data_IF_089018084751
#
_entry.id   IF_089018084751
#
_cell.length_a   1.000
_cell.length_b   1.000
_cell.length_c   1.000
_cell.angle_alpha   90.00
_cell.angle_beta   90.00
_cell.angle_gamma   90.00
#
_symmetry.space_group_name_H-M   'P 1'
#
loop_
_entity.id
_entity.type
_entity.pdbx_description
1 polymer ?
#
# COMPACT_ATOMS: atom_id res chain seq x y z
N UNK A 1 -5.08 -9.96 40.04
CA UNK A 1 -3.85 -10.33 39.18
C UNK A 1 -4.37 -11.96 39.09
N UNK A 2 -4.83 -12.35 37.90
CA UNK A 2 -4.97 -13.66 38.06
C UNK A 2 -3.50 -14.51 37.24
N UNK A 3 -2.81 -15.54 37.95
CA UNK A 3 -2.07 -16.49 37.93
C UNK A 3 -2.10 -17.28 36.92
N UNK A 4 -1.67 -17.61 35.27
CA UNK A 4 -2.22 -18.85 34.76
C UNK A 4 -1.00 -19.67 34.85
N UNK A 5 -1.50 -20.71 35.58
CA UNK A 5 -0.38 -22.30 35.79
C UNK A 5 -0.51 -23.22 34.36
N UNK A 6 0.73 -23.44 33.79
CA UNK A 6 0.68 -23.89 32.83
C UNK A 6 1.48 -24.91 32.86
N UNK A 7 1.99 -26.37 32.00
CA UNK A 7 2.59 -27.26 32.31
C UNK A 7 2.91 -27.76 31.30
N UNK A 8 4.26 -28.47 31.40
CA UNK A 8 5.26 -28.46 30.17
C UNK A 8 4.66 -29.42 29.30
N UNK A 9 4.68 -29.65 28.04
CA UNK A 9 4.62 -30.88 27.30
C UNK A 9 5.55 -32.49 27.61
N UNK A 10 5.74 -33.12 26.81
CA UNK A 10 6.45 -34.56 26.79
C UNK A 10 7.72 -34.00 26.11
N UNK A 11 8.12 -32.82 25.89
CA UNK A 11 9.65 -32.56 25.13
C UNK A 11 9.88 -31.25 26.52
N UNK A 12 9.16 -31.10 27.13
CA UNK A 12 9.63 -29.52 28.24
C UNK A 12 9.30 -28.81 27.85
N UNK A 13 8.11 -28.26 26.83
CA UNK A 13 7.58 -27.21 25.80
C UNK A 13 6.39 -26.62 26.30
N UNK A 14 6.91 -25.20 26.98
CA UNK A 14 5.36 -24.35 27.17
C UNK A 14 4.74 -23.54 26.37
N UNK A 15 3.63 -23.83 25.51
CA UNK A 15 2.61 -22.11 24.79
C UNK A 15 2.25 -21.79 25.87
N UNK A 16 2.59 -20.37 25.93
CA UNK A 16 2.16 -18.96 26.30
C UNK A 16 1.22 -18.56 25.28
N UNK A 17 0.40 -18.63 25.92
CA UNK A 17 -1.64 -18.04 25.99
C UNK A 17 -1.15 -16.45 24.89
N UNK A 18 -1.20 -15.68 23.82
CA UNK A 18 -1.03 -14.40 23.52
C UNK A 18 -1.51 -13.61 24.90
N UNK A 19 -0.54 -12.69 25.52
CA UNK A 19 -0.73 -12.23 26.31
C UNK A 19 -1.21 -10.60 25.82
N UNK A 20 -1.75 -9.85 27.32
CA UNK A 20 -2.41 -8.55 27.08
C UNK A 20 -1.35 -7.65 27.65
N UNK A 21 -0.31 -8.37 28.00
CA UNK A 21 0.96 -7.14 28.57
C UNK A 21 1.85 -7.00 27.49
N UNK A 22 2.74 -6.17 27.61
CA UNK A 22 4.31 -6.06 26.72
C UNK A 22 5.41 -6.93 27.89
N UNK A 23 5.35 -7.10 29.00
CA UNK A 23 6.20 -7.66 29.82
C UNK A 23 5.15 -9.00 30.95
N UNK A 24 5.50 -10.01 30.98
CA UNK A 24 4.95 -10.92 31.77
C UNK A 24 5.99 -11.50 32.23
N UNK A 25 5.57 -11.78 33.75
CA UNK A 25 6.68 -12.53 34.55
C UNK A 25 6.48 -13.97 35.21
N UNK A 26 7.72 -14.58 34.32
CA UNK A 26 7.69 -16.17 34.34
C UNK A 26 8.22 -16.53 35.71
N UNK A 27 7.54 -17.71 36.42
CA UNK A 27 7.83 -18.68 37.28
C UNK A 27 8.18 -19.55 37.22
N UNK A 28 9.10 -20.38 36.89
CA UNK A 28 9.37 -21.87 36.24
C UNK A 28 9.70 -22.65 37.84
N UNK A 29 8.65 -23.48 37.86
CA UNK A 29 9.29 -24.53 39.19
C UNK A 29 9.08 -25.73 38.65
N UNK A 30 10.22 -26.95 39.03
CA UNK A 30 10.28 -28.06 38.46
C UNK A 30 12.23 -28.68 39.47
N UNK A 31 11.69 -29.67 39.66
CA UNK A 31 13.02 -30.55 40.45
C UNK A 31 13.49 -29.86 41.95
N UNK A 32 12.69 -29.52 42.97
CA UNK A 32 12.73 -28.35 43.77
C UNK A 32 13.94 -27.65 43.69
N UNK A 33 13.42 -27.12 42.65
CA UNK A 33 13.94 -25.11 41.87
C UNK A 33 12.70 -24.73 41.36
N UNK A 34 13.44 -23.27 42.14
CA UNK A 34 12.29 -22.01 41.07
C UNK A 34 13.37 -21.19 40.30
N UNK A 35 12.87 -20.70 39.48
CA UNK A 35 13.29 -19.96 38.53
C UNK A 35 12.01 -18.87 38.46
N UNK A 36 12.97 -17.63 37.86
CA UNK A 36 11.75 -16.15 37.74
C UNK A 36 12.42 -15.54 36.78
N UNK A 37 11.88 -15.70 35.61
CA UNK A 37 12.06 -14.26 34.63
C UNK A 37 11.14 -13.63 33.98
N UNK A 38 11.72 -12.10 33.97
CA UNK A 38 10.92 -11.48 32.76
C UNK A 38 10.88 -11.33 31.33
N UNK A 39 9.35 -11.75 30.56
CA UNK A 39 9.86 -11.42 29.03
C UNK A 39 9.36 -10.54 29.02
N UNK A 40 9.67 -10.39 27.88
CA UNK A 40 9.18 -8.86 26.39
C UNK A 40 7.98 -10.10 25.49
N UNK A 41 6.53 -9.88 25.96
CA UNK A 41 6.11 -10.29 24.72
C UNK A 41 5.53 -9.25 23.63
N UNK A 42 6.01 -9.36 22.35
CA UNK A 42 5.64 -8.51 21.58
C UNK A 42 4.53 -8.17 21.44
N UNK A 43 4.15 -6.87 21.19
CA UNK A 43 3.21 -6.33 21.01
C UNK A 43 2.19 -6.57 19.98
N UNK A 44 0.84 -6.76 19.78
CA UNK A 44 0.25 -7.57 19.07
C UNK A 44 -0.23 -5.98 18.06
N UNK A 45 0.49 -5.62 16.89
CA UNK A 45 0.46 -4.79 16.24
C UNK A 45 -0.26 -5.25 14.93
N UNK A 46 -1.25 -4.20 14.41
CA UNK A 46 -1.42 -4.61 12.90
C UNK A 46 -1.16 -3.59 12.18
N UNK A 47 -0.56 -4.25 11.09
CA UNK A 47 -0.23 -3.00 10.03
C UNK A 47 -0.97 -3.30 8.51
N UNK A 48 -1.73 -2.72 8.25
CA UNK A 48 -2.55 -2.81 6.98
C UNK A 48 -1.82 -1.61 5.92
N UNK A 49 -1.31 -2.49 4.72
CA UNK A 49 -1.19 -2.15 3.59
C UNK A 49 -1.74 -2.24 2.24
N UNK A 50 -2.03 -0.61 1.53
CA UNK A 50 -3.09 -1.05 0.58
C UNK A 50 -2.30 -0.61 -0.90
N UNK A 51 -2.69 -0.92 -1.99
CA UNK A 51 -1.62 -0.12 -3.17
C UNK A 51 -2.82 -0.05 -4.26
N UNK A 52 -2.49 1.00 -4.91
CA UNK A 52 -3.53 0.92 -6.22
C UNK A 52 -3.03 1.43 -7.23
N UNK A 53 -2.87 0.36 -8.33
CA UNK A 53 -2.88 0.21 -9.52
C UNK A 53 -3.01 0.58 -10.39
N UNK A 54 -2.58 1.81 -11.52
CA UNK A 54 -3.50 2.27 -12.87
C UNK A 54 -2.18 2.52 -13.26
N UNK A 55 -2.79 2.29 -14.65
CA UNK A 55 -1.66 3.23 -15.94
C UNK A 55 -2.29 4.63 -15.88
N UNK A 56 -1.78 5.74 -15.72
CA UNK A 56 -1.81 6.86 -15.22
C UNK A 56 -2.90 7.62 -16.72
N UNK A 57 -2.21 7.31 -17.73
CA UNK A 57 -3.01 7.60 -19.14
C UNK A 57 -4.52 7.44 -19.05
N UNK A 58 -5.02 6.39 -18.38
CA UNK A 58 -6.21 5.95 -18.09
C UNK A 58 -7.71 6.78 -17.40
N UNK A 59 -6.21 7.31 -16.39
CA UNK A 59 -7.37 8.43 -15.27
C UNK A 59 -7.53 9.88 -15.60
N UNK A 60 -8.09 9.44 -17.39
CA UNK A 60 -8.20 10.98 -17.66
C UNK A 60 -9.78 11.64 -17.36
N UNK A 61 -10.07 12.93 -17.51
CA UNK A 61 -11.42 13.58 -16.81
C UNK A 61 -12.44 12.58 -17.86
N UNK A 62 -13.88 12.09 -17.00
CA UNK A 62 -14.46 11.47 -18.19
C UNK A 62 -14.44 9.75 -18.46
N UNK A 63 -13.44 9.68 -18.07
CA UNK A 63 -13.12 8.21 -18.61
C UNK A 63 -13.80 7.25 -17.32
N UNK A 64 -13.53 5.56 -17.95
CA UNK A 64 -14.07 4.96 -16.84
C UNK A 64 -13.00 3.66 -17.19
N UNK A 65 -11.91 4.06 -16.43
CA UNK A 65 -10.87 3.24 -16.02
C UNK A 65 -11.26 1.94 -15.22
N UNK A 66 -10.51 0.95 -14.87
CA UNK A 66 -10.01 0.14 -14.04
C UNK A 66 -9.22 0.28 -13.16
N UNK A 67 -9.49 0.11 -12.36
CA UNK A 67 -8.06 0.21 -10.99
C UNK A 67 -7.97 -1.29 -10.51
N UNK A 68 -6.81 -1.59 -10.53
CA UNK A 68 -6.64 -2.94 -9.26
C UNK A 68 -5.98 -2.59 -7.61
N UNK A 69 -6.41 -2.72 -7.29
CA UNK A 69 -6.56 -2.27 -5.52
C UNK A 69 -6.06 -3.89 -4.75
N UNK A 70 -5.10 -3.51 -4.63
CA UNK A 70 -4.39 -4.81 -3.59
C UNK A 70 -3.97 -4.20 -2.00
N UNK A 71 -3.94 -4.98 -1.44
CA UNK A 71 -3.75 -5.34 0.00
C UNK A 71 -2.66 -6.00 1.03
N UNK A 72 -1.74 -5.90 1.52
CA UNK A 72 -1.13 -6.87 3.02
C UNK A 72 -1.47 -6.68 4.15
N UNK A 73 -1.74 -7.60 4.96
CA UNK A 73 -2.10 -7.37 6.37
C UNK A 73 -0.78 -8.06 7.00
N UNK A 74 -0.07 -7.35 7.90
CA UNK A 74 1.07 -8.24 8.59
C UNK A 74 0.75 -7.38 10.36
N UNK A 75 1.34 -8.78 10.78
CA UNK A 75 1.23 -8.40 12.54
C UNK A 75 2.51 -8.68 13.11
N UNK A 76 3.23 -7.34 13.20
CA UNK A 76 4.84 -6.85 12.94
C UNK A 76 5.63 -7.65 12.04
N UNK A 77 6.67 -8.87 11.91
CA UNK A 77 7.14 -8.98 10.89
C UNK A 77 6.04 -10.52 10.18
N UNK A 78 5.47 -10.76 10.62
CA UNK A 78 4.48 -12.03 10.17
C UNK A 78 3.43 -11.40 9.03
N UNK A 79 3.38 -12.12 8.09
CA UNK A 79 2.01 -11.77 7.24
C UNK A 79 1.36 -12.32 7.51
N UNK A 80 -0.22 -11.80 7.86
CA UNK A 80 -1.72 -12.40 8.33
C UNK A 80 -2.70 -12.47 7.10
N UNK A 81 -3.40 -13.72 6.96
CA UNK A 81 -4.39 -13.64 5.88
C UNK A 81 -5.11 -12.45 5.69
N UNK A 82 -5.56 -12.21 4.49
CA UNK A 82 -6.52 -11.24 4.31
C UNK A 82 -8.11 -11.33 4.96
N UNK A 83 -7.62 -12.74 4.80
CA UNK A 83 -9.41 -13.29 5.25
C UNK A 83 -9.95 -12.65 6.79
N UNK A 84 -8.37 -12.46 7.66
CA UNK A 84 -9.02 -12.14 8.86
C UNK A 84 -9.38 -10.37 9.09
N UNK A 85 -9.89 -9.84 7.75
CA UNK A 85 -10.13 -8.29 7.85
C UNK A 85 -11.80 -8.66 7.84
N UNK A 86 -12.15 -7.60 8.91
CA UNK A 86 -13.49 -7.38 8.58
C UNK A 86 -14.18 -6.36 8.09
N UNK A 87 -15.17 -6.26 6.81
CA UNK A 87 -15.84 -5.37 6.54
C UNK A 87 -14.43 -4.11 5.81
N UNK A 88 -13.85 -4.65 4.96
CA UNK A 88 -12.70 -3.76 4.81
C UNK A 88 -13.54 -2.97 3.29
N UNK A 89 -13.31 -1.79 3.47
CA UNK A 89 -13.87 -1.04 2.37
C UNK A 89 -12.74 0.52 1.92
N UNK A 90 -12.97 0.37 0.64
CA UNK A 90 -12.21 1.76 0.40
C UNK A 90 -13.10 2.65 0.24
N UNK A 91 -12.28 4.08 0.20
CA UNK A 91 -13.18 5.12 0.22
C UNK A 91 -12.61 6.02 -0.59
N UNK A 92 -12.85 6.38 -1.82
CA UNK A 92 -12.47 7.00 -3.18
C UNK A 92 -12.86 8.32 -2.96
N UNK A 93 -12.25 8.95 -2.92
CA UNK A 93 -12.37 10.54 -2.76
C UNK A 93 -11.62 11.74 -3.80
N UNK A 94 -12.38 12.25 -4.96
CA UNK A 94 -11.74 13.23 -6.47
C UNK A 94 -11.67 14.65 -5.56
N UNK A 95 -10.56 15.27 -5.75
CA UNK A 95 -10.20 16.76 -6.00
C UNK A 95 -9.72 17.20 -7.13
N UNK A 96 -10.37 18.78 -6.94
CA UNK A 96 -10.16 19.64 -8.45
C UNK A 96 -9.02 20.70 -7.67
N UNK A 97 -9.22 21.40 -8.56
CA UNK A 97 -8.38 22.81 -8.12
C UNK A 97 -8.75 23.11 -6.78
N UNK A 98 -7.50 23.52 -5.79
CA UNK A 98 -7.69 23.94 -4.68
C UNK A 98 -8.21 23.00 -3.43
N UNK A 99 -7.68 21.79 -4.08
CA UNK A 99 -8.47 21.10 -3.11
C UNK A 99 -9.74 20.08 -3.10
N UNK A 100 -9.97 21.16 -3.49
CA UNK A 100 -12.22 21.36 -3.95
C UNK A 100 -12.50 19.50 -3.96
N UNK A 101 -13.30 18.69 -3.07
CA UNK A 101 -13.92 17.89 -2.90
C UNK A 101 -15.17 18.13 -4.35
N UNK A 102 -14.64 17.39 -5.21
CA UNK A 102 -15.38 16.99 -6.37
C UNK A 102 -16.88 15.86 -6.25
N UNK A 103 -16.04 14.90 -5.64
CA UNK A 103 -16.92 13.33 -5.60
C UNK A 103 -16.05 12.15 -4.76
N UNK A 104 -17.05 11.64 -4.06
CA UNK A 104 -16.48 10.59 -2.82
C UNK A 104 -17.39 9.30 -3.33
N UNK A 105 -17.08 8.31 -3.38
CA UNK A 105 -17.74 6.81 -2.73
C UNK A 105 -16.78 6.25 -2.13
N UNK A 106 -17.82 5.55 -1.60
CA UNK A 106 -17.33 4.02 -0.52
C UNK A 106 -17.29 2.81 -1.16
N UNK A 107 -16.91 1.55 -1.15
CA UNK A 107 -16.91 0.45 -1.86
C UNK A 107 -16.57 -0.82 -1.26
N UNK A 108 -17.69 -1.32 -0.34
CA UNK A 108 -16.94 -2.49 0.48
C UNK A 108 -16.00 -3.45 -0.61
N UNK A 109 -14.93 -3.65 -0.03
CA UNK A 109 -14.22 -4.80 -0.53
C UNK A 109 -13.80 -6.35 -0.10
N UNK A 110 -13.76 -7.47 -1.14
CA UNK A 110 -13.45 -8.53 -0.98
C UNK A 110 -12.20 -8.60 -0.72
N UNK A 111 -10.83 -8.84 -0.35
CA UNK A 111 -9.91 -9.06 0.09
C UNK A 111 -9.32 -10.26 0.01
N UNK A 112 -8.45 -11.02 -0.81
CA UNK A 112 -8.17 -12.35 -0.51
C UNK A 112 -6.60 -12.38 -0.75
N UNK A 113 -5.84 -13.52 -0.06
CA UNK A 113 -4.52 -13.56 -0.17
C UNK A 113 -4.10 -13.82 -1.35
N UNK A 114 -4.96 -14.18 -2.58
CA UNK A 114 -4.49 -14.66 -3.94
C UNK A 114 -4.69 -13.89 -5.16
N UNK A 115 -6.00 -12.62 -5.12
CA UNK A 115 -6.46 -12.10 -5.92
C UNK A 115 -6.61 -10.05 -5.51
N UNK A 116 -6.24 -9.77 -6.67
CA UNK A 116 -6.02 -8.86 -6.25
C UNK A 116 -7.50 -8.21 -6.96
N UNK A 117 -8.18 -6.83 -6.14
CA UNK A 117 -9.52 -6.45 -6.49
C UNK A 117 -9.73 -5.48 -8.08
N UNK A 118 -10.77 -5.58 -9.08
CA UNK A 118 -10.67 -5.00 -9.69
C UNK A 118 -12.43 -3.74 -9.38
N UNK A 119 -11.43 -2.52 -9.34
CA UNK A 119 -12.21 -1.65 -8.89
C UNK A 119 -13.27 -0.90 -10.30
N UNK A 120 -14.20 -0.89 -10.83
CA UNK A 120 -14.33 0.11 -11.84
C UNK A 120 -14.70 0.96 -11.22
N UNK A 121 -14.68 2.74 -12.12
CA UNK A 121 -14.62 3.96 -11.42
C UNK A 121 -14.84 4.53 -13.00
N UNK A 122 -15.59 6.03 -12.52
CA UNK A 122 -15.40 6.77 -13.52
C UNK A 122 -14.57 8.33 -13.00
N UNK A 123 -14.01 8.86 -13.58
CA UNK A 123 -13.25 9.75 -13.48
C UNK A 123 -14.07 11.27 -13.75
N UNK A 124 -14.49 11.64 -12.65
CA UNK A 124 -15.38 13.08 -12.86
C UNK A 124 -14.61 14.10 -13.77
N UNK A 125 -15.36 15.29 -14.61
CA UNK A 125 -14.36 16.60 -14.74
C UNK A 125 -13.98 17.44 -14.02
N UNK A 126 -13.22 17.63 -14.12
CA UNK A 126 -12.01 18.74 -13.25
C UNK A 126 -11.31 17.53 -11.91
N UNK A 127 -11.07 16.45 -12.12
CA UNK A 127 -10.61 15.88 -10.97
C UNK A 127 -8.86 15.95 -11.48
N UNK A 128 -8.16 16.33 -10.59
CA UNK A 128 -6.53 16.40 -10.56
C UNK A 128 -5.75 15.66 -9.51
N UNK A 129 -7.01 15.05 -8.38
CA UNK A 129 -6.25 14.09 -7.76
C UNK A 129 -7.05 13.13 -7.17
N UNK A 130 -6.84 11.95 -7.01
CA UNK A 130 -8.12 11.02 -6.43
C UNK A 130 -6.62 10.21 -4.90
N UNK A 131 -7.59 10.30 -4.09
CA UNK A 131 -7.71 10.25 -2.54
C UNK A 131 -8.12 9.39 -2.55
N UNK A 132 -7.27 7.49 -1.84
CA UNK A 132 -8.08 6.66 -1.32
C UNK A 132 -8.08 6.32 0.08
N UNK A 133 -8.70 5.89 0.37
CA UNK A 133 -8.36 5.30 2.45
C UNK A 133 -9.16 3.69 2.50
N UNK A 134 -8.16 2.91 2.61
CA UNK A 134 -8.63 1.42 3.09
C UNK A 134 -8.74 1.54 4.48
N UNK A 135 -10.16 0.74 5.08
CA UNK A 135 -10.17 1.13 6.14
C UNK A 135 -10.52 -0.32 6.85
N UNK A 136 -10.36 -1.55 7.77
CA UNK A 136 -10.73 -2.49 7.77
C UNK A 136 -10.91 -3.09 9.14
N UNK A 137 -11.43 -3.82 9.74
CA UNK A 137 -11.24 -4.34 11.02
C UNK A 137 -10.37 -5.63 11.60
N UNK A 138 -9.66 -6.23 12.21
CA UNK A 138 -9.08 -7.20 12.55
C UNK A 138 -9.52 -7.69 14.25
N UNK A 139 -9.93 -8.74 14.27
CA UNK A 139 -10.18 -8.95 15.45
C UNK A 139 -8.46 -9.59 16.41
N UNK A 140 -8.43 -8.46 17.73
CA UNK A 140 -6.68 -9.00 18.03
C UNK A 140 -7.28 -10.11 18.92
N UNK A 141 -5.91 -11.38 18.97
CA UNK A 141 -6.38 -12.28 19.47
C UNK A 141 -5.78 -12.42 21.03
N UNK A 142 -5.15 -10.88 21.28
CA UNK A 142 -4.50 -11.04 22.55
C UNK A 142 -5.61 -10.52 23.38
N UNK A 143 -6.47 -9.46 23.37
CA UNK A 143 -7.21 -8.88 23.30
C UNK A 143 -8.74 -9.24 23.43
N UNK A 144 -8.95 -9.95 22.49
CA UNK A 144 -10.58 -10.05 21.71
C UNK A 144 -11.31 -9.08 21.60
N UNK A 145 -10.64 -8.20 21.02
CA UNK A 145 -11.49 -6.65 20.35
C UNK A 145 -11.28 -6.57 19.32
N UNK A 146 -11.88 -5.77 18.63
CA UNK A 146 -11.56 -5.09 17.42
C UNK A 146 -10.66 -4.33 16.96
N UNK A 147 -9.64 -4.29 16.53
CA UNK A 147 -9.04 -3.27 16.03
C UNK A 147 -8.76 -2.76 14.94
N UNK A 148 -9.34 -1.08 14.24
CA UNK A 148 -9.13 -0.78 13.10
C UNK A 148 -7.94 -0.69 12.76
N UNK A 149 -8.13 -1.07 11.68
CA UNK A 149 -6.25 -1.10 10.34
C UNK A 149 -6.51 0.12 9.45
N UNK A 150 -5.80 0.93 8.81
CA UNK A 150 -6.12 1.63 8.21
C UNK A 150 -5.05 1.63 7.50
N UNK A 151 -4.99 2.22 5.59
CA UNK A 151 -4.00 3.24 4.86
C UNK A 151 -4.70 3.47 4.23
N UNK A 152 -3.53 4.42 3.00
CA UNK A 152 -4.60 5.70 2.19
C UNK A 152 -3.38 6.22 1.41
N UNK A 153 -3.45 6.98 0.41
CA UNK A 153 -3.03 6.82 -0.23
C UNK A 153 -3.17 8.24 -1.73
N UNK A 154 -2.49 8.74 -2.54
CA UNK A 154 -3.05 9.82 -2.94
C UNK A 154 -2.35 9.23 -4.54
N UNK A 155 -3.29 9.80 -5.55
CA UNK A 155 -2.34 9.72 -7.45
C UNK A 155 -3.10 11.04 -7.86
N UNK A 156 -1.47 11.63 -8.04
CA UNK A 156 -2.32 13.21 -9.05
C UNK A 156 -2.47 12.22 -10.23
N UNK A 157 -3.63 12.48 -10.64
CA UNK A 157 -3.86 12.49 -12.07
C UNK A 157 -3.07 13.70 -13.15
N UNK A 158 -3.06 14.85 -12.78
CA UNK A 158 -2.40 15.74 -13.88
C UNK A 158 -0.76 15.76 -12.82
N UNK A 159 0.29 15.12 -13.37
CA UNK A 159 1.46 15.47 -12.99
C UNK A 159 1.83 16.85 -13.38
N UNK A 160 1.84 18.02 -12.24
CA UNK A 160 2.61 19.31 -12.73
C UNK A 160 1.83 19.99 -14.13
N UNK A 161 0.71 20.69 -13.70
CA UNK A 161 0.70 21.72 -14.28
C UNK A 161 1.22 23.09 -13.62
N UNK A 162 2.28 23.15 -13.38
CA UNK A 162 2.77 24.39 -13.73
C UNK A 162 2.39 25.11 -15.15
N UNK A 163 1.60 25.90 -14.98
CA UNK A 163 1.19 26.36 -15.70
C UNK A 163 1.45 26.73 -17.49
N UNK A 164 3.00 26.43 -17.35
CA UNK A 164 3.73 26.01 -18.87
C UNK A 164 4.53 24.80 -19.19
N UNK A 165 3.93 23.68 -18.40
CA UNK A 165 4.29 22.49 -19.14
C UNK A 165 3.40 21.21 -19.04
N UNK A 166 2.85 21.19 -20.03
CA UNK A 166 1.40 20.09 -20.32
C UNK A 166 2.18 19.41 -21.18
N UNK A 167 3.48 18.26 -20.72
CA UNK A 167 3.66 17.26 -20.98
C UNK A 167 3.88 16.09 -20.44
N UNK A 168 3.38 14.82 -21.32
CA UNK A 168 3.40 13.50 -20.69
C UNK A 168 4.48 12.85 -21.19
N UNK A 169 5.04 12.02 -20.24
CA UNK A 169 5.84 10.71 -21.14
C UNK A 169 5.13 9.43 -21.36
N UNK A 170 5.72 8.93 -22.20
CA UNK A 170 5.33 7.55 -22.76
C UNK A 170 6.46 6.53 -23.11
N UNK A 171 6.64 5.20 -22.01
CA UNK A 171 8.22 4.61 -22.47
C UNK A 171 6.99 3.20 -22.50
N UNK A 172 8.29 3.06 -24.24
CA UNK A 172 7.73 1.11 -24.78
C UNK A 172 8.91 0.91 -24.88
N UNK A 173 8.64 -0.35 -25.16
CA UNK A 173 10.21 -1.28 -25.36
C UNK A 173 9.53 -1.58 -27.31
N UNK A 174 10.89 -1.53 -27.86
CA UNK A 174 11.06 -1.61 -29.39
C UNK A 174 11.92 -2.79 -29.27
N UNK A 175 12.18 -3.13 -30.39
CA UNK A 175 12.74 -4.49 -31.12
C UNK A 175 14.69 -3.55 -30.65
N UNK A 176 14.47 -2.10 -31.45
CA UNK A 176 16.29 -1.74 -31.33
C UNK A 176 16.30 -1.28 -29.75
N UNK A 177 15.30 -1.22 -28.68
CA UNK A 177 15.69 -0.28 -27.32
C UNK A 177 14.68 0.00 -26.83
N UNK A 178 14.67 0.90 -26.11
CA UNK A 178 13.14 1.89 -24.81
C UNK A 178 13.33 2.97 -26.32
N UNK A 179 12.06 3.45 -26.45
CA UNK A 179 11.38 5.03 -27.06
C UNK A 179 11.07 5.41 -25.90
N UNK A 180 11.42 6.46 -26.12
CA UNK A 180 10.31 7.38 -24.74
C UNK A 180 10.17 8.28 -25.71
N UNK A 181 8.62 8.60 -25.53
CA UNK A 181 7.71 9.95 -26.27
C UNK A 181 7.79 10.54 -24.90
N UNK A 182 7.33 12.28 -25.48
CA UNK A 182 7.37 13.01 -24.72
C UNK A 182 5.66 13.95 -25.86
N UNK A 183 4.86 14.16 -25.35
CA UNK A 183 3.75 14.12 -25.41
C UNK A 183 3.35 15.57 -25.00
N UNK A 184 2.51 16.43 -25.93
CA UNK A 184 1.55 17.26 -25.02
C UNK A 184 0.25 17.12 -24.65
N UNK A 185 -0.47 18.60 -24.26
CA UNK A 185 -1.94 18.23 -23.46
C UNK A 185 -3.08 17.36 -24.56
N UNK A 186 -3.21 17.39 -25.72
CA UNK A 186 -3.86 16.75 -27.02
C UNK A 186 -3.17 15.94 -27.78
N UNK A 187 -1.85 15.21 -27.04
CA UNK A 187 -1.18 14.22 -27.21
C UNK A 187 -0.25 14.15 -28.57
N UNK A 188 -0.19 15.22 -28.71
CA UNK A 188 0.90 15.65 -29.99
C UNK A 188 2.18 15.37 -29.36
N UNK A 189 3.38 14.86 -30.56
CA UNK A 189 4.53 14.68 -29.71
C UNK A 189 5.18 16.24 -29.55
N UNK A 190 6.37 16.33 -28.78
CA UNK A 190 7.24 17.84 -28.08
C UNK A 190 8.27 17.17 -28.83
N UNK A 191 8.75 17.77 -29.77
CA UNK A 191 10.11 17.81 -29.77
C UNK A 191 10.93 18.95 -29.56
N UNK A 192 12.29 18.72 -29.25
CA UNK A 192 13.50 19.55 -28.92
C UNK A 192 12.97 19.92 -27.55
N UNK A 193 12.49 19.11 -26.75
CA UNK A 193 12.94 19.16 -25.44
C UNK A 193 13.67 18.04 -24.27
N UNK A 194 14.22 18.73 -23.29
CA UNK A 194 15.39 18.45 -22.67
C UNK A 194 14.64 17.13 -21.66
N UNK A 195 14.89 15.44 -21.26
CA UNK A 195 14.52 14.75 -20.85
C UNK A 195 15.62 14.17 -20.16
N UNK A 196 15.53 14.00 -18.81
CA UNK A 196 16.13 13.73 -17.72
C UNK A 196 16.13 12.35 -17.50
N UNK A 197 16.93 11.26 -18.58
CA UNK A 197 16.56 10.19 -18.38
C UNK A 197 17.44 9.17 -16.73
N UNK A 198 16.74 8.50 -15.99
CA UNK A 198 17.83 7.63 -14.87
C UNK A 198 16.80 6.52 -15.20
N UNK A 199 18.14 5.46 -15.22
CA UNK A 199 17.47 4.16 -15.32
C UNK A 199 18.21 3.33 -13.76
N UNK A 200 17.18 2.77 -13.47
CA UNK A 200 17.22 1.87 -11.77
C UNK A 200 17.24 0.19 -12.35
N UNK A 201 17.83 -0.34 -11.90
CA UNK A 201 18.16 -1.57 -11.93
C UNK A 201 17.78 -2.04 -10.93
N UNK A 202 16.53 -3.26 -10.67
CA UNK A 202 16.25 -3.40 -8.97
C UNK A 202 16.99 -4.16 -8.69
N UNK A 203 17.59 -4.20 -7.67
CA UNK A 203 18.43 -5.15 -6.44
C UNK A 203 20.17 -4.55 -6.32
N UNK A 204 20.45 -3.38 -7.67
CA UNK A 204 21.25 -2.65 -7.81
C UNK A 204 21.48 -1.64 -6.64
N UNK A 205 22.33 -1.31 -6.21
CA UNK A 205 22.58 0.11 -5.12
C UNK A 205 23.45 1.19 -6.07
N UNK A 206 23.65 0.76 -7.06
CA UNK A 206 24.75 1.74 -8.06
C UNK A 206 23.62 2.61 -8.67
N UNK A 207 23.31 3.92 -8.55
CA UNK A 207 22.34 5.20 -9.17
C UNK A 207 23.39 5.12 -10.53
N UNK A 208 22.59 4.74 -11.83
CA UNK A 208 22.84 5.02 -12.78
C UNK A 208 23.05 6.35 -13.43
N UNK A 209 23.98 7.17 -14.06
CA UNK A 209 24.04 8.26 -14.05
C UNK A 209 22.57 9.01 -14.90
N UNK A 210 21.93 9.43 -14.46
CA UNK A 210 21.03 10.76 -15.24
C UNK A 210 21.64 10.93 -16.75
N UNK A 211 21.05 10.71 -17.34
CA UNK A 211 21.32 11.30 -19.13
C UNK A 211 20.24 12.25 -19.68
N UNK A 212 20.55 13.43 -20.09
CA UNK A 212 20.34 14.36 -20.51
C UNK A 212 19.86 14.34 -21.82
N UNK A 213 18.88 13.73 -22.35
CA UNK A 213 18.48 13.84 -24.05
C UNK A 213 17.31 14.98 -24.31
N UNK A 214 18.05 14.96 -25.90
CA UNK A 214 16.69 15.76 -26.06
C UNK A 214 16.01 14.97 -27.61
N UNK A 215 14.62 15.49 -26.93
CA UNK A 215 14.14 14.50 -28.40
C UNK A 215 14.07 14.89 -29.62
N UNK A 216 13.73 14.21 -30.51
CA UNK A 216 13.64 14.53 -32.16
C UNK A 216 12.49 15.10 -32.46
N UNK A 217 12.77 14.89 -33.67
CA UNK A 217 11.20 15.43 -34.62
C UNK A 217 10.53 13.99 -35.27
N UNK A 218 10.95 12.65 -35.12
CA UNK A 218 10.80 11.81 -35.79
C UNK A 218 9.77 10.87 -34.80
#
# INVERSE_FOLDING_TARGET
MSALCLHADDRGVIRLPDGRNTYERLVAVGGGHASVSTIRLPDEVYHLAGWLLNAREHLLAGTNPTLVFGAHLSRGLTTVSLTALREPQVTLRWQGRAGKNIASQSLPLHLTDDQDVILPLTVPEGAMTLQWRLEAQVLSRSTGREVTVNDHGVINLSPGIAEDALSDHVVRREPEGWLVELRGNAGEPLPGHWLDIGVTVRGCRIANPMRSMKTDSD
#
